data_IF_809433739510
#
_entry.id   IF_809433739510
#
_cell.length_a   1.000
_cell.length_b   1.000
_cell.length_c   1.000
_cell.angle_alpha   90.00
_cell.angle_beta   90.00
_cell.angle_gamma   90.00
#
_symmetry.space_group_name_H-M   'P 1'
#
loop_
_entity.id
_entity.type
_entity.pdbx_description
1 polymer ?
#
# COMPACT_ATOMS: atom_id res chain seq x y z
N UNK A 1 16.79 -35.57 29.99
CA UNK A 1 15.43 -36.04 28.79
C UNK A 1 14.74 -35.32 28.59
N UNK A 2 15.12 -33.83 29.41
CA UNK A 2 13.71 -32.88 29.86
C UNK A 2 13.78 -32.03 28.33
N UNK A 3 14.72 -31.98 27.70
CA UNK A 3 14.99 -30.92 26.58
C UNK A 3 14.42 -31.35 25.19
N UNK A 4 13.79 -32.53 24.85
CA UNK A 4 13.96 -33.17 23.36
C UNK A 4 12.12 -32.53 23.73
N UNK A 5 11.23 -33.45 24.57
CA UNK A 5 9.73 -33.02 24.29
C UNK A 5 9.34 -31.47 24.23
N UNK A 6 9.93 -30.62 24.58
CA UNK A 6 9.39 -29.02 24.50
C UNK A 6 9.84 -28.37 23.18
N UNK A 7 11.39 -29.39 22.64
CA UNK A 7 11.92 -28.64 21.47
C UNK A 7 10.87 -29.73 20.24
N UNK A 8 10.71 -31.02 20.36
CA UNK A 8 9.55 -31.37 19.39
C UNK A 8 8.37 -30.36 19.23
N UNK A 9 7.64 -30.24 20.17
CA UNK A 9 6.35 -29.53 20.56
C UNK A 9 6.67 -28.40 20.10
N UNK A 10 7.65 -27.43 19.51
CA UNK A 10 8.09 -26.35 19.63
C UNK A 10 8.22 -26.64 17.83
N UNK A 11 8.78 -27.54 16.97
CA UNK A 11 8.75 -27.50 15.51
C UNK A 11 7.54 -28.20 15.58
N UNK A 12 7.18 -28.89 15.79
CA UNK A 12 5.31 -29.15 15.09
C UNK A 12 4.55 -28.37 15.55
N UNK A 13 4.54 -27.44 16.40
CA UNK A 13 3.55 -25.83 16.14
C UNK A 13 3.83 -25.18 15.62
N UNK A 14 5.46 -24.94 15.16
CA UNK A 14 5.60 -24.19 13.85
C UNK A 14 5.57 -24.97 12.45
N UNK A 15 5.54 -26.07 12.58
CA UNK A 15 5.48 -26.39 11.45
C UNK A 15 4.05 -26.89 10.93
N UNK A 16 3.05 -26.88 11.70
CA UNK A 16 1.52 -26.42 11.71
C UNK A 16 1.42 -25.31 11.12
N UNK A 17 1.50 -24.34 11.87
CA UNK A 17 1.57 -22.55 11.58
C UNK A 17 2.31 -22.54 10.33
N UNK A 18 2.87 -22.47 9.83
CA UNK A 18 3.56 -22.44 8.03
C UNK A 18 2.30 -23.34 7.69
N UNK A 19 2.20 -24.48 7.67
CA UNK A 19 1.23 -25.41 6.68
C UNK A 19 0.07 -24.74 6.59
N UNK A 20 -0.60 -24.03 7.84
CA UNK A 20 -1.93 -23.24 7.80
C UNK A 20 -1.96 -21.98 6.85
N UNK A 21 -0.17 -21.18 7.33
CA UNK A 21 -0.06 -20.11 6.21
C UNK A 21 0.04 -20.25 4.98
N UNK A 22 1.05 -21.34 4.37
CA UNK A 22 0.74 -22.18 2.89
C UNK A 22 -0.92 -22.32 2.24
N UNK A 23 -1.75 -22.56 3.92
CA UNK A 23 -3.33 -23.04 2.84
C UNK A 23 -3.80 -21.76 2.42
N UNK A 24 -4.09 -21.02 3.52
CA UNK A 24 -4.50 -19.44 3.27
C UNK A 24 -4.08 -18.46 2.44
N UNK A 25 -2.82 -18.71 2.00
CA UNK A 25 -2.17 -18.04 1.05
C UNK A 25 -2.45 -18.88 -0.55
N UNK A 26 -3.01 -20.17 -0.33
CA UNK A 26 -3.13 -21.14 -1.35
C UNK A 26 -4.61 -20.54 -2.00
N UNK A 27 -5.66 -20.69 -0.44
CA UNK A 27 -6.80 -20.35 -0.81
C UNK A 27 -7.45 -19.03 -1.37
N UNK A 28 -6.60 -18.00 -0.72
CA UNK A 28 -6.74 -16.60 -1.45
C UNK A 28 -6.37 -16.52 -2.57
N UNK A 29 -5.35 -17.46 -3.18
CA UNK A 29 -4.94 -17.66 -4.37
C UNK A 29 -6.05 -18.06 -5.78
N UNK A 30 -6.68 -19.33 -4.62
CA UNK A 30 -7.79 -19.94 -5.63
C UNK A 30 -9.32 -19.39 -5.53
N UNK A 31 -9.19 -18.62 -5.80
CA UNK A 31 -10.35 -18.15 -5.59
C UNK A 31 -10.79 -19.18 -7.02
N UNK A 32 -11.76 -19.81 -7.27
CA UNK A 32 -12.15 -20.91 -8.49
C UNK A 32 -12.91 -19.87 -9.22
N UNK A 33 -13.24 -19.14 -9.83
CA UNK A 33 -14.35 -18.83 -10.69
C UNK A 33 -14.90 -19.59 -11.43
N UNK A 34 -16.12 -20.56 -10.86
CA UNK A 34 -16.77 -21.08 -12.13
C UNK A 34 -17.62 -20.43 -12.72
N UNK A 35 -17.24 -20.75 -14.39
CA UNK A 35 -17.56 -19.88 -15.19
C UNK A 35 -19.06 -19.96 -15.49
N UNK A 36 -20.10 -20.31 -14.29
CA UNK A 36 -21.93 -20.09 -14.58
C UNK A 36 -22.21 -19.95 -13.98
N UNK A 37 -22.02 -19.41 -12.66
CA UNK A 37 -22.31 -18.34 -11.63
C UNK A 37 -22.01 -17.35 -11.02
N UNK A 38 -20.65 -17.10 -11.09
CA UNK A 38 -19.72 -15.96 -11.02
C UNK A 38 -19.55 -15.06 -11.79
N UNK A 39 -20.00 -14.82 -13.58
CA UNK A 39 -19.87 -13.84 -14.10
C UNK A 39 -20.24 -12.41 -13.04
N UNK A 40 -21.47 -13.00 -12.48
CA UNK A 40 -22.11 -11.72 -11.21
C UNK A 40 -21.08 -11.20 -10.47
N UNK A 41 -20.06 -11.96 -10.18
CA UNK A 41 -19.06 -11.37 -9.01
C UNK A 41 -18.27 -11.08 -9.55
N UNK A 42 -17.36 -11.46 -11.04
CA UNK A 42 -16.42 -10.80 -11.72
C UNK A 42 -17.39 -9.23 -12.16
N UNK A 43 -18.42 -9.49 -12.32
CA UNK A 43 -19.07 -7.71 -12.96
C UNK A 43 -19.40 -6.99 -11.93
N UNK A 44 -19.30 -7.83 -10.26
CA UNK A 44 -19.49 -6.84 -9.12
C UNK A 44 -18.37 -6.23 -8.52
N UNK A 45 -16.99 -7.18 -9.08
CA UNK A 45 -15.64 -6.65 -8.59
C UNK A 45 -15.52 -5.64 -10.17
N UNK A 46 -15.28 -5.93 -11.21
CA UNK A 46 -15.28 -5.27 -12.27
C UNK A 46 -16.66 -3.79 -12.17
N UNK A 47 -17.24 -3.92 -12.08
CA UNK A 47 -18.34 -2.71 -12.02
C UNK A 47 -17.98 -1.64 -10.57
N UNK A 48 -17.10 -1.48 -10.31
CA UNK A 48 -16.53 -0.84 -9.31
C UNK A 48 -16.90 0.59 -10.38
N UNK A 49 -18.23 1.10 -10.46
CA UNK A 49 -18.54 2.03 -10.50
C UNK A 49 -18.03 2.83 -9.97
N UNK A 50 -16.92 3.90 -10.84
CA UNK A 50 -15.73 4.86 -10.03
C UNK A 50 -16.75 5.82 -9.10
N UNK A 51 -17.08 5.60 -7.63
CA UNK A 51 -18.13 6.35 -6.54
C UNK A 51 -17.56 7.74 -7.21
N UNK A 52 -18.99 8.05 -7.54
CA UNK A 52 -18.35 9.85 -7.52
C UNK A 52 -17.43 9.94 -6.15
N UNK A 53 -17.98 9.75 -5.24
CA UNK A 53 -17.68 10.10 -3.79
C UNK A 53 -16.47 9.76 -3.96
N UNK A 54 -15.76 8.44 -4.29
CA UNK A 54 -14.28 8.17 -4.45
C UNK A 54 -13.67 9.96 -5.26
N UNK A 55 -14.33 9.36 -5.99
CA UNK A 55 -13.57 10.52 -7.33
C UNK A 55 -13.07 11.63 -6.75
N UNK A 56 -14.31 12.44 -5.56
CA UNK A 56 -14.11 13.53 -4.72
C UNK A 56 -13.43 13.81 -3.78
N UNK A 57 -13.17 12.33 -2.79
CA UNK A 57 -12.03 12.39 -2.02
C UNK A 57 -10.89 12.51 -2.50
N UNK A 58 -10.84 11.71 -3.62
CA UNK A 58 -9.12 11.70 -4.64
C UNK A 58 -8.66 13.06 -4.82
N UNK A 59 -9.87 13.53 -5.26
CA UNK A 59 -9.66 15.39 -5.71
C UNK A 59 -8.80 16.36 -4.43
N UNK A 60 -10.11 15.87 -3.48
CA UNK A 60 -9.33 16.50 -2.32
C UNK A 60 -8.23 16.24 -1.53
N UNK A 61 -8.43 14.67 -1.73
CA UNK A 61 -6.57 14.43 -0.86
C UNK A 61 -5.52 14.74 -1.90
N UNK A 62 -5.70 15.07 -3.08
CA UNK A 62 -4.79 15.30 -3.91
C UNK A 62 -4.83 17.21 -3.47
N UNK A 63 -5.48 17.99 -3.45
CA UNK A 63 -5.40 19.55 -2.95
C UNK A 63 -4.94 19.47 -1.41
N UNK A 64 -4.98 18.72 -0.28
CA UNK A 64 -4.49 18.43 0.86
C UNK A 64 -3.23 18.63 0.32
N UNK A 65 -2.72 17.24 -0.19
CA UNK A 65 -1.35 17.03 -0.32
C UNK A 65 -0.18 17.97 -0.83
N UNK A 66 -1.10 18.61 -1.66
CA UNK A 66 -0.73 20.10 -2.33
C UNK A 66 -0.32 20.89 -1.38
N UNK A 67 -1.15 21.47 -0.36
CA UNK A 67 -0.85 22.22 0.46
C UNK A 67 -0.29 21.80 1.69
N UNK A 68 -0.32 20.24 1.70
CA UNK A 68 1.06 20.23 2.72
C UNK A 68 2.58 20.42 2.41
N UNK A 69 2.58 20.05 0.93
CA UNK A 69 3.78 20.40 0.23
C UNK A 69 4.53 21.42 0.33
N UNK A 70 3.51 22.83 0.32
CA UNK A 70 3.62 24.38 0.25
C UNK A 70 4.21 24.80 1.60
N UNK A 71 3.75 23.53 2.82
CA UNK A 71 4.46 23.83 4.17
C UNK A 71 5.85 23.04 4.37
N UNK A 72 6.16 22.31 3.53
CA UNK A 72 7.44 21.16 3.82
C UNK A 72 8.68 21.70 2.88
N UNK A 73 9.84 21.73 2.95
CA UNK A 73 11.12 22.62 2.57
C UNK A 73 12.15 21.07 2.68
N UNK A 74 12.98 21.35 1.54
CA UNK A 74 13.99 20.86 1.37
C UNK A 74 13.64 18.86 0.74
N UNK A 75 14.25 18.16 1.46
CA UNK A 75 14.31 16.96 1.57
C UNK A 75 12.63 16.14 1.38
N UNK A 76 12.32 17.02 2.39
CA UNK A 76 10.48 16.47 2.89
C UNK A 76 9.76 17.03 1.63
N UNK A 77 9.92 18.22 1.21
CA UNK A 77 9.31 18.61 -0.24
C UNK A 77 9.43 17.63 -1.17
N UNK A 78 10.32 17.02 -1.57
CA UNK A 78 10.86 16.29 -2.56
C UNK A 78 10.63 14.67 -2.43
N UNK A 79 9.91 14.41 -1.38
CA UNK A 79 9.40 13.18 -0.99
C UNK A 79 7.92 13.72 -1.16
N UNK A 80 7.01 14.77 0.04
CA UNK A 80 5.93 14.58 -1.03
C UNK A 80 5.76 15.01 -2.29
N UNK A 81 6.63 15.76 -3.12
CA UNK A 81 6.54 15.92 -4.88
C UNK A 81 6.70 13.98 -5.52
N UNK A 82 7.46 13.53 -4.87
CA UNK A 82 7.66 11.98 -5.32
C UNK A 82 6.25 11.05 -5.05
N UNK A 83 5.79 11.31 -4.26
CA UNK A 83 4.25 10.54 -3.56
C UNK A 83 3.22 11.04 -4.48
N UNK A 84 3.71 12.39 -5.45
CA UNK A 84 2.46 13.11 -6.10
C UNK A 84 2.64 12.85 -7.33
N UNK A 85 4.19 12.07 -7.99
CA UNK A 85 4.62 11.45 -9.44
C UNK A 85 3.56 10.43 -8.97
N UNK A 86 4.24 9.49 -8.03
CA UNK A 86 3.75 7.96 -7.79
C UNK A 86 2.20 8.36 -8.13
N UNK A 87 1.15 8.60 -7.40
CA UNK A 87 -0.02 8.40 -7.33
C UNK A 87 -0.72 9.14 -8.93
N UNK A 88 0.40 9.83 -9.76
CA UNK A 88 -0.14 10.07 -11.04
C UNK A 88 0.48 9.02 -12.10
N UNK A 89 1.03 7.78 -11.49
CA UNK A 89 1.56 6.57 -12.49
C UNK A 89 2.63 6.68 -12.60
N UNK A 90 3.87 7.34 -11.90
CA UNK A 90 4.94 7.37 -12.32
C UNK A 90 5.75 5.86 -11.75
N UNK A 91 6.57 5.41 -12.07
CA UNK A 91 7.30 4.66 -11.61
C UNK A 91 8.59 5.43 -11.08
N UNK A 92 8.60 4.48 -9.82
CA UNK A 92 10.14 5.31 -9.02
C UNK A 92 11.75 5.15 -9.57
N UNK A 93 11.32 4.01 -11.09
CA UNK A 93 12.59 4.69 -12.03
C UNK A 93 12.39 5.78 -12.52
N UNK A 94 11.27 6.13 -13.08
CA UNK A 94 11.25 7.74 -13.67
C UNK A 94 11.38 8.59 -12.78
N UNK A 95 10.79 8.88 -11.51
CA UNK A 95 11.12 9.81 -10.73
C UNK A 95 12.27 9.82 -10.33
N UNK A 96 13.11 8.80 -9.89
CA UNK A 96 14.82 9.04 -10.04
C UNK A 96 15.29 9.45 -10.80
N UNK A 97 14.96 9.63 -12.24
CA UNK A 97 15.82 9.96 -13.66
C UNK A 97 15.58 11.44 -13.73
N UNK A 98 13.90 11.71 -13.17
CA UNK A 98 13.60 13.35 -12.94
C UNK A 98 14.14 13.62 -12.03
N UNK A 99 15.00 13.46 -10.98
CA UNK A 99 15.33 13.91 -9.93
C UNK A 99 17.15 14.04 -10.16
N UNK A 100 17.33 13.43 -11.00
CA UNK A 100 18.58 12.39 -11.28
C UNK A 100 19.68 11.94 -9.96
N UNK A 101 19.02 11.20 -9.51
CA UNK A 101 18.81 10.77 -8.27
C UNK A 101 18.68 8.64 -8.20
N UNK A 102 19.68 8.20 -7.67
CA UNK A 102 18.93 6.60 -7.25
C UNK A 102 17.87 6.06 -6.60
N UNK A 103 17.09 5.47 -6.82
CA UNK A 103 15.83 4.78 -7.00
C UNK A 103 15.74 4.67 -5.56
N UNK A 104 17.08 3.82 -4.68
CA UNK A 104 16.92 4.00 -3.44
C UNK A 104 16.99 5.49 -2.61
N UNK A 105 17.34 6.52 -3.15
CA UNK A 105 16.88 7.93 -2.39
C UNK A 105 15.54 8.19 -2.16
N UNK A 106 15.16 7.66 -3.55
CA UNK A 106 13.56 8.43 -3.58
C UNK A 106 12.83 7.53 -3.02
N UNK A 107 12.90 5.93 -2.78
CA UNK A 107 11.96 5.86 -1.90
C UNK A 107 12.78 6.07 -0.46
N UNK A 108 13.72 6.52 -0.55
CA UNK A 108 14.19 7.10 1.01
C UNK A 108 13.15 8.35 1.35
N UNK A 109 13.32 9.23 0.14
CA UNK A 109 12.33 10.37 0.74
C UNK A 109 10.72 9.84 0.88
N UNK A 110 10.06 9.52 -0.08
CA UNK A 110 8.92 8.73 -0.03
C UNK A 110 8.66 8.40 1.30
N UNK A 111 9.61 7.21 2.42
CA UNK A 111 9.29 6.83 3.07
C UNK A 111 9.31 8.24 4.50
N UNK A 112 10.15 8.68 4.84
CA UNK A 112 10.11 10.30 5.21
C UNK A 112 9.30 11.00 4.91
N UNK A 113 8.88 11.68 3.78
CA UNK A 113 7.35 12.41 3.58
C UNK A 113 6.41 11.62 4.37
N UNK A 114 6.15 10.02 3.80
CA UNK A 114 5.18 9.00 4.85
C UNK A 114 4.62 9.46 5.78
N UNK A 115 5.67 9.11 7.00
CA UNK A 115 5.85 9.59 8.47
C UNK A 115 5.58 11.17 9.04
N UNK A 116 5.84 12.06 7.94
CA UNK A 116 5.52 13.11 8.50
C UNK A 116 4.01 13.42 7.67
N UNK A 117 3.39 13.02 6.52
CA UNK A 117 2.17 13.28 6.32
C UNK A 117 1.25 12.43 7.36
N UNK A 118 1.47 10.96 7.83
CA UNK A 118 0.47 10.42 8.96
C UNK A 118 0.42 11.70 10.20
N UNK A 119 0.91 12.46 10.47
CA UNK A 119 0.63 12.78 11.64
C UNK A 119 0.05 14.58 10.80
N UNK A 120 -0.51 14.63 9.82
CA UNK A 120 -0.67 15.91 9.18
C UNK A 120 -1.97 16.06 9.33
N UNK A 121 -2.87 16.58 10.22
CA UNK A 121 -3.99 17.13 10.64
C UNK A 121 -4.85 17.50 9.44
N UNK A 122 -4.53 17.75 8.56
CA UNK A 122 -4.93 18.52 7.08
C UNK A 122 -5.37 16.95 6.56
N UNK A 123 -5.17 16.00 6.67
CA UNK A 123 -4.84 14.52 5.74
C UNK A 123 -5.84 14.55 6.78
N UNK A 124 -5.73 14.34 8.07
CA UNK A 124 -6.93 13.66 8.74
C UNK A 124 -7.78 13.72 9.06
N UNK A 125 -8.43 15.14 9.02
CA UNK A 125 -9.76 15.83 8.69
C UNK A 125 -10.07 15.04 7.27
N UNK A 126 -9.53 14.67 6.53
CA UNK A 126 -10.02 14.31 5.32
C UNK A 126 -10.63 12.70 5.04
N UNK A 127 -9.63 11.98 6.09
CA UNK A 127 -9.56 10.74 5.71
C UNK A 127 -10.93 10.15 6.88
N UNK A 128 -11.78 10.79 8.15
CA UNK A 128 -12.56 10.89 9.21
C UNK A 128 -13.85 11.85 8.98
#
# INVERSE_FOLDING_TARGET
>A
MGAFAPFACRYIYNAIVDHCRAMNYRLERNVEISEDENASLLDMLTCTSVDFDETVTDATAMSALAACKEKYNGVARKGVEAIELKLKGYEATEIAKHYDRSVNNVNAWISRARSKLRNEPALLEILY
#
